data_IF_338047264626
#
_entry.id   IF_338047264626
#
_cell.length_a   1.000
_cell.length_b   1.000
_cell.length_c   1.000
_cell.angle_alpha   90.00
_cell.angle_beta   90.00
_cell.angle_gamma   90.00
#
_symmetry.space_group_name_H-M   'P 1'
#
loop_
_entity.id
_entity.type
_entity.pdbx_description
1 polymer ?
#
# COMPACT_ATOMS: atom_id res chain seq x y z
N UNK A 1 -21.69 -1.26 15.68
CA UNK A 1 -22.39 -2.35 15.57
C UNK A 1 -21.96 -3.50 14.49
N UNK A 2 -22.25 -4.88 14.81
CA UNK A 2 -21.16 -5.77 14.49
C UNK A 2 -21.17 -6.49 13.19
N UNK A 3 -20.17 -6.24 12.48
CA UNK A 3 -19.92 -7.08 11.01
C UNK A 3 -20.73 -8.08 11.41
N UNK A 4 -22.11 -8.44 10.23
CA UNK A 4 -22.16 -10.16 10.32
C UNK A 4 -22.39 -10.54 9.18
N UNK A 5 -21.00 -10.35 8.09
CA UNK A 5 -20.73 -11.17 7.53
C UNK A 5 -18.51 -11.07 7.51
N UNK A 6 -18.66 -12.49 6.65
CA UNK A 6 -17.04 -12.12 6.58
C UNK A 6 -16.83 -12.87 5.07
N UNK A 7 -15.32 -12.73 4.65
CA UNK A 7 -14.62 -12.56 3.23
C UNK A 7 -14.93 -14.41 3.05
N UNK A 8 -15.61 -14.83 2.13
CA UNK A 8 -15.72 -16.04 1.21
C UNK A 8 -16.87 -16.12 1.53
N UNK A 9 -18.27 -15.68 2.96
CA UNK A 9 -19.27 -16.46 3.30
C UNK A 9 -20.30 -16.35 2.24
N UNK A 10 -20.68 -17.50 2.24
CA UNK A 10 -22.07 -17.61 0.90
C UNK A 10 -23.31 -16.75 1.69
N UNK A 11 -23.55 -16.12 0.82
CA UNK A 11 -24.86 -15.31 1.26
C UNK A 11 -25.89 -15.72 -0.41
N UNK A 12 -27.36 -15.00 0.67
CA UNK A 12 -28.05 -14.70 -0.65
C UNK A 12 -28.88 -13.58 -0.42
N UNK A 13 -29.06 -12.71 -1.89
CA UNK A 13 -30.10 -11.85 -1.52
C UNK A 13 -31.38 -11.93 -1.44
N UNK A 14 -32.00 -11.33 -0.35
CA UNK A 14 -33.17 -11.46 0.33
C UNK A 14 -34.38 -10.99 -0.94
N UNK A 15 -34.20 -10.00 -1.99
CA UNK A 15 -34.80 -9.95 -2.76
C UNK A 15 -34.97 -10.62 -4.34
N UNK A 16 -33.81 -10.37 -5.05
CA UNK A 16 -33.60 -11.04 -6.21
C UNK A 16 -33.47 -12.17 -5.71
N UNK A 17 -32.87 -13.06 -4.32
CA UNK A 17 -32.57 -14.47 -4.22
C UNK A 17 -31.03 -14.89 -4.98
N UNK A 18 -30.64 -13.79 -5.79
CA UNK A 18 -29.43 -13.94 -6.42
C UNK A 18 -28.11 -14.62 -4.98
N UNK A 19 -27.53 -15.73 -5.31
CA UNK A 19 -26.77 -16.37 -4.70
C UNK A 19 -25.50 -15.89 -5.29
N UNK A 20 -24.12 -15.39 -3.87
CA UNK A 20 -22.74 -14.96 -4.25
C UNK A 20 -22.30 -15.11 -2.76
N UNK A 21 -20.80 -14.95 -3.30
CA UNK A 21 -19.61 -15.43 -1.98
C UNK A 21 -18.94 -13.64 -1.85
N UNK A 22 -19.41 -13.67 -0.58
CA UNK A 22 -18.70 -12.07 0.03
C UNK A 22 -17.19 -12.26 -0.31
N UNK A 23 -16.76 -11.33 -0.89
CA UNK A 23 -15.67 -10.61 -1.41
C UNK A 23 -14.80 -9.43 -1.07
N UNK A 24 -15.43 -8.30 -0.76
CA UNK A 24 -15.39 -7.14 -0.32
C UNK A 24 -16.45 -6.36 0.58
N UNK A 25 -16.15 -5.77 2.10
CA UNK A 25 -16.54 -5.75 2.96
C UNK A 25 -16.29 -4.38 3.40
N UNK A 26 -17.74 -2.74 3.21
CA UNK A 26 -17.49 -2.10 3.18
C UNK A 26 -17.80 -0.87 3.64
N UNK A 27 -18.11 -0.64 5.03
CA UNK A 27 -19.64 -0.56 6.27
C UNK A 27 -20.77 -1.56 5.60
N UNK A 28 -21.48 -0.97 5.77
CA UNK A 28 -23.11 -1.64 5.01
C UNK A 28 -22.74 -2.03 4.04
N UNK A 29 -21.82 -1.43 2.70
CA UNK A 29 -21.81 -1.93 1.66
C UNK A 29 -21.17 -3.25 1.42
N UNK A 30 -21.82 -3.98 0.84
CA UNK A 30 -21.29 -5.87 0.75
C UNK A 30 -21.30 -6.00 -0.98
N UNK A 31 -20.19 -6.28 -1.04
CA UNK A 31 -19.68 -6.87 -2.83
C UNK A 31 -19.48 -8.07 -2.55
N UNK A 32 -20.61 -8.39 -3.35
CA UNK A 32 -20.49 -10.51 -3.62
C UNK A 32 -19.81 -10.50 -4.90
N UNK A 33 -19.37 -11.45 -5.10
CA UNK A 33 -19.16 -12.16 -6.77
C UNK A 33 -20.68 -13.30 -6.91
N UNK A 34 -21.13 -13.06 -7.84
CA UNK A 34 -22.61 -14.31 -8.68
C UNK A 34 -21.66 -15.24 -8.84
N UNK A 35 -22.58 -16.33 -9.54
CA UNK A 35 -21.82 -17.69 -10.26
C UNK A 35 -21.91 -17.00 -11.52
N UNK A 36 -22.26 -16.23 -11.89
CA UNK A 36 -21.89 -15.79 -13.43
C UNK A 36 -20.57 -15.17 -13.69
N UNK A 37 -19.42 -14.74 -12.36
CA UNK A 37 -18.64 -14.04 -12.33
C UNK A 37 -18.63 -12.54 -12.20
N UNK A 38 -20.01 -11.97 -12.47
CA UNK A 38 -20.48 -10.47 -11.68
C UNK A 38 -20.14 -10.10 -10.78
N UNK A 39 -19.92 -9.07 -10.39
CA UNK A 39 -19.27 -8.58 -9.27
C UNK A 39 -20.76 -7.48 -8.92
N UNK A 40 -21.64 -7.77 -7.85
CA UNK A 40 -22.65 -6.78 -7.17
C UNK A 40 -22.10 -6.12 -5.80
N UNK A 41 -22.46 -5.10 -5.60
CA UNK A 41 -22.82 -4.71 -4.13
C UNK A 41 -24.49 -4.18 -3.20
N UNK A 42 -24.52 -4.68 -2.56
CA UNK A 42 -25.42 -4.63 -1.94
C UNK A 42 -25.52 -4.10 -0.52
N UNK A 43 -26.68 -3.26 -0.19
CA UNK A 43 -26.53 -2.97 1.40
C UNK A 43 -26.64 -4.21 2.29
N UNK A 44 -26.08 -4.42 3.44
CA UNK A 44 -26.00 -5.41 4.27
C UNK A 44 -27.17 -6.53 4.70
N UNK A 45 -28.47 -5.25 4.87
CA UNK A 45 -29.98 -5.45 5.03
C UNK A 45 -30.79 -6.03 4.09
N UNK A 46 -30.05 -6.21 3.08
CA UNK A 46 -30.53 -6.61 1.92
C UNK A 46 -30.13 -8.30 1.88
N UNK A 47 -29.10 -8.35 2.64
CA UNK A 47 -28.33 -10.09 2.38
C UNK A 47 -28.36 -10.61 3.50
N UNK A 48 -28.62 -11.78 3.28
CA UNK A 48 -28.93 -13.17 4.32
C UNK A 48 -27.80 -14.26 4.45
N UNK A 49 -27.51 -15.10 5.08
CA UNK A 49 -26.45 -16.55 4.99
C UNK A 49 -27.22 -17.03 4.01
N UNK A 50 -26.45 -17.79 3.07
CA UNK A 50 -26.96 -18.92 2.41
C UNK A 50 -27.38 -19.91 3.13
N UNK A 51 -28.38 -21.05 2.65
CA UNK A 51 -28.83 -22.21 3.07
C UNK A 51 -27.93 -23.33 3.47
N UNK A 52 -27.93 -24.35 3.45
CA UNK A 52 -26.49 -25.01 3.57
C UNK A 52 -27.08 -25.81 2.04
N UNK A 53 -28.24 -26.28 1.27
CA UNK A 53 -28.04 -26.28 -0.40
C UNK A 53 -27.71 -25.13 -0.91
N UNK A 54 -27.70 -23.79 -0.44
CA UNK A 54 -27.22 -23.10 -1.50
C UNK A 54 -25.90 -22.83 -1.57
N UNK A 55 -25.49 -22.96 -0.23
CA UNK A 55 -23.77 -23.51 0.22
C UNK A 55 -23.08 -24.46 -0.62
N UNK A 56 -23.91 -25.23 -0.56
CA UNK A 56 -23.45 -26.49 -1.70
C UNK A 56 -23.02 -26.18 -2.47
N UNK A 57 -24.14 -25.25 -3.71
CA UNK A 57 -23.92 -24.73 -5.31
C UNK A 57 -22.74 -23.75 -4.72
N UNK A 58 -22.31 -23.23 -4.54
CA UNK A 58 -21.04 -21.70 -3.66
C UNK A 58 -19.76 -22.36 -3.73
N UNK A 59 -19.60 -23.97 -3.51
CA UNK A 59 -18.77 -24.57 -2.82
C UNK A 59 -17.40 -24.40 -3.59
N UNK A 60 -17.48 -24.88 -4.80
CA UNK A 60 -15.86 -24.43 -5.93
C UNK A 60 -15.83 -23.32 -5.68
N UNK A 61 -16.96 -22.15 -5.61
CA UNK A 61 -16.47 -20.70 -6.35
C UNK A 61 -15.56 -20.23 -4.96
N UNK A 62 -16.21 -21.24 -3.74
CA UNK A 62 -15.53 -20.55 -2.53
C UNK A 62 -14.52 -21.04 -2.03
N UNK A 63 -14.26 -22.54 -2.58
CA UNK A 63 -12.84 -22.86 -2.65
C UNK A 63 -11.56 -22.84 -3.52
N UNK A 64 -11.81 -22.02 -4.89
CA UNK A 64 -11.47 -21.25 -5.84
C UNK A 64 -11.23 -19.61 -5.08
N UNK A 65 -11.79 -19.18 -4.64
CA UNK A 65 -11.28 -17.76 -4.23
C UNK A 65 -10.84 -18.10 -2.90
N UNK A 66 -10.49 -19.23 -2.17
CA UNK A 66 -9.57 -19.25 -0.63
C UNK A 66 -8.63 -19.87 -1.27
N UNK A 67 -8.49 -20.31 -2.42
CA UNK A 67 -7.32 -20.63 -3.47
C UNK A 67 -6.59 -19.50 -4.47
N UNK A 68 -7.41 -18.39 -4.37
CA UNK A 68 -6.55 -17.46 -5.26
C UNK A 68 -6.55 -16.27 -4.14
N UNK A 69 -7.09 -16.22 -2.91
CA UNK A 69 -6.48 -15.72 -1.83
C UNK A 69 -4.97 -16.28 -1.48
N UNK A 70 -5.35 -17.78 -1.04
CA UNK A 70 -3.91 -17.98 -0.48
C UNK A 70 -2.73 -18.14 -1.44
N UNK A 71 -3.65 -17.95 -2.75
CA UNK A 71 -2.16 -17.59 -3.49
C UNK A 71 -1.42 -16.75 -3.35
N UNK A 72 -2.61 -15.38 -3.56
CA UNK A 72 -2.15 -14.07 -3.55
C UNK A 72 -1.03 -13.79 -1.81
N UNK A 73 -1.84 -14.83 -1.15
CA UNK A 73 -0.59 -14.61 0.28
C UNK A 73 0.61 -15.42 0.65
N UNK A 74 0.51 -16.16 -0.62
CA UNK A 74 2.07 -16.95 -0.94
C UNK A 74 2.86 -16.61 -2.12
N UNK A 75 2.21 -15.91 -2.75
CA UNK A 75 2.95 -15.43 -4.04
C UNK A 75 3.13 -13.59 -3.55
N UNK A 76 3.62 -13.37 -2.91
CA UNK A 76 4.60 -11.93 -3.14
C UNK A 76 4.83 -11.80 -4.52
N UNK A 77 3.53 -11.15 -5.24
CA UNK A 77 4.28 -10.84 -6.47
C UNK A 77 5.82 -10.70 -6.51
N UNK A 78 6.29 -11.17 -7.65
CA UNK A 78 7.62 -11.57 -7.96
C UNK A 78 7.61 -10.48 -8.90
N UNK A 79 8.04 -9.28 -8.38
CA UNK A 79 7.60 -7.71 -8.66
C UNK A 79 9.13 -7.48 -9.43
N UNK A 80 8.79 -7.28 -10.81
CA UNK A 80 10.03 -7.52 -11.95
C UNK A 80 10.81 -6.31 -11.61
N UNK A 81 12.01 -6.42 -11.18
CA UNK A 81 12.81 -5.48 -10.58
C UNK A 81 12.93 -3.84 -11.72
N UNK A 82 13.27 -4.78 -12.88
CA UNK A 82 13.38 -3.66 -14.03
C UNK A 82 11.90 -2.68 -14.36
N UNK A 83 10.80 -3.60 -14.57
CA UNK A 83 9.43 -2.78 -14.49
C UNK A 83 9.23 -1.57 -13.28
N UNK A 84 9.45 -1.98 -12.38
CA UNK A 84 9.88 -0.83 -11.07
C UNK A 84 10.33 -0.49 -11.40
N UNK A 85 11.81 0.16 -11.73
CA UNK A 85 12.93 1.03 -12.58
C UNK A 85 12.54 2.31 -13.09
N UNK A 86 11.55 1.72 -14.27
CA UNK A 86 11.10 1.79 -15.53
C UNK A 86 9.72 3.01 -14.48
N UNK A 87 9.04 2.36 -13.81
CA UNK A 87 7.77 3.27 -13.71
C UNK A 87 8.32 4.39 -12.77
N UNK A 88 9.72 4.03 -11.87
CA UNK A 88 10.06 5.18 -11.17
C UNK A 88 10.61 6.62 -11.95
N UNK A 89 11.21 6.07 -13.33
CA UNK A 89 11.96 6.92 -14.10
C UNK A 89 11.11 7.60 -14.93
N UNK A 90 10.15 7.18 -15.10
CA UNK A 90 8.35 7.68 -15.65
C UNK A 90 7.91 8.40 -14.66
N UNK A 91 7.74 8.55 -13.16
CA UNK A 91 7.18 9.27 -12.34
C UNK A 91 8.32 10.32 -12.07
N UNK A 92 9.27 10.29 -12.25
CA UNK A 92 10.65 11.59 -12.18
C UNK A 92 11.01 12.22 -13.37
N UNK A 93 10.59 11.87 -14.09
CA UNK A 93 10.23 12.50 -15.99
C UNK A 93 9.18 13.44 -15.70
N UNK A 94 7.82 12.74 -15.41
CA UNK A 94 6.72 13.93 -15.09
C UNK A 94 6.94 14.85 -14.39
N UNK A 95 7.51 15.15 -13.10
CA UNK A 95 7.95 15.89 -12.19
C UNK A 95 8.94 16.93 -12.88
N UNK A 96 10.08 16.51 -13.82
CA UNK A 96 11.20 17.12 -14.46
C UNK A 96 10.41 17.56 -15.55
N UNK A 97 9.45 17.19 -15.79
CA UNK A 97 8.78 17.91 -16.98
C UNK A 97 8.01 18.95 -16.90
N UNK A 98 7.70 19.49 -15.44
CA UNK A 98 6.66 20.49 -14.84
C UNK A 98 7.61 21.18 -14.48
N UNK A 99 8.49 21.14 -13.72
CA UNK A 99 9.80 21.48 -12.90
C UNK A 99 10.82 20.91 -12.60
N UNK A 100 11.66 20.96 -13.78
CA UNK A 100 12.89 20.28 -13.74
C UNK A 100 13.76 20.51 -12.79
N UNK A 101 14.16 21.29 -12.35
CA UNK A 101 15.18 21.70 -10.86
C UNK A 101 14.23 20.78 -9.87
N UNK A 102 13.46 20.63 -9.99
CA UNK A 102 12.37 19.69 -8.43
C UNK A 102 12.67 18.40 -8.85
N UNK A 103 12.98 17.65 -10.41
CA UNK A 103 12.93 16.73 -10.74
C UNK A 103 14.25 16.06 -10.16
N UNK A 104 15.25 17.31 -10.53
CA UNK A 104 16.66 16.85 -10.54
C UNK A 104 16.96 16.88 -8.60
N UNK A 105 16.25 17.58 -8.12
CA UNK A 105 16.42 17.18 -6.70
C UNK A 105 15.37 16.14 -6.15
N UNK A 106 14.88 15.82 -6.75
CA UNK A 106 14.13 14.46 -5.85
C UNK A 106 14.90 13.53 -6.45
N UNK A 107 15.53 13.38 -7.76
CA UNK A 107 16.32 12.12 -8.16
C UNK A 107 17.70 12.28 -7.28
N UNK A 108 18.13 12.99 -7.03
CA UNK A 108 19.80 13.19 -6.11
C UNK A 108 18.86 13.06 -4.65
N UNK A 109 18.05 13.39 -4.08
CA UNK A 109 17.42 12.52 -2.36
C UNK A 109 16.93 11.34 -2.57
N UNK A 110 16.56 10.68 -3.74
CA UNK A 110 15.76 9.45 -3.87
C UNK A 110 17.37 8.69 -4.08
N UNK A 111 18.27 9.06 -5.12
CA UNK A 111 19.80 8.59 -5.21
C UNK A 111 20.33 8.12 -3.93
N UNK A 112 20.22 8.98 -2.71
CA UNK A 112 20.61 9.00 -1.21
C UNK A 112 20.12 8.37 -0.58
N UNK A 113 18.61 8.10 -0.49
CA UNK A 113 18.27 7.33 0.31
C UNK A 113 17.99 5.45 -0.26
N UNK A 114 18.45 5.32 -1.63
CA UNK A 114 18.67 4.13 -2.39
C UNK A 114 19.96 3.85 -1.64
N UNK A 115 20.63 4.25 -1.66
CA UNK A 115 22.13 3.83 -0.41
C UNK A 115 22.30 4.10 0.76
N UNK A 116 21.39 4.46 0.79
CA UNK A 116 21.00 3.72 3.00
C UNK A 116 20.39 2.53 2.81
N UNK A 117 19.54 2.56 1.90
CA UNK A 117 18.05 1.18 2.28
C UNK A 117 18.75 -0.10 1.25
N UNK A 118 19.84 0.17 0.67
CA UNK A 118 19.70 -1.12 -0.44
C UNK A 118 19.18 -0.84 -1.59
N UNK A 119 19.31 -0.90 -2.73
CA UNK A 119 18.58 -0.44 -4.21
C UNK A 119 18.57 -2.23 -4.75
N UNK A 120 17.02 -2.45 -4.21
CA UNK A 120 16.39 -3.51 -4.10
C UNK A 120 15.32 -3.33 -5.08
N UNK A 121 15.04 -2.99 -5.75
CA UNK A 121 13.32 -2.96 -6.48
C UNK A 121 12.83 -4.06 -6.44
N UNK A 122 11.36 -3.56 -5.64
CA UNK A 122 10.33 -4.76 -5.22
C UNK A 122 10.38 -5.73 -3.69
N UNK A 123 12.00 -5.34 -3.28
CA UNK A 123 12.20 -5.39 -2.04
C UNK A 123 12.33 -4.31 -1.14
N UNK A 124 13.14 -3.79 -0.71
CA UNK A 124 13.55 -2.41 -0.55
C UNK A 124 12.85 -1.18 -0.55
N UNK A 125 12.50 -1.21 -1.81
CA UNK A 125 11.67 0.19 -2.24
C UNK A 125 10.66 -0.46 -3.64
N UNK A 126 9.39 -0.27 -3.64
CA UNK A 126 8.87 -0.28 -5.51
C UNK A 126 7.81 1.51 -5.07
N UNK A 127 7.09 0.86 -6.81
CA UNK A 127 6.61 1.74 -6.83
C UNK A 127 5.04 1.80 -6.84
N UNK A 128 4.22 2.34 -5.72
CA UNK A 128 2.89 1.99 -5.23
C UNK A 128 1.85 2.10 -7.11
N UNK A 129 0.93 1.15 -6.93
CA UNK A 129 0.65 1.01 -8.79
C UNK A 129 0.13 2.04 -9.06
N UNK A 130 0.26 2.84 -10.22
CA UNK A 130 -0.59 3.38 -10.91
C UNK A 130 -2.17 3.54 -10.87
N UNK A 131 -2.75 2.72 -10.34
CA UNK A 131 -4.22 2.51 -9.97
C UNK A 131 -4.36 3.35 -8.60
N UNK A 132 -3.51 3.10 -7.79
CA UNK A 132 -3.55 3.95 -6.71
C UNK A 132 -4.10 5.84 -6.81
N UNK A 133 -4.87 5.93 -5.63
CA UNK A 133 -4.88 7.67 -5.94
C UNK A 133 -3.57 8.24 -5.93
N UNK A 134 -2.47 7.85 -5.18
CA UNK A 134 -1.55 8.69 -5.43
C UNK A 134 -0.26 7.56 -5.40
N UNK A 135 -0.30 6.89 -6.74
CA UNK A 135 1.17 6.33 -7.54
C UNK A 135 2.61 7.37 -7.07
N UNK A 136 3.33 6.98 -6.34
CA UNK A 136 4.46 7.37 -5.95
C UNK A 136 5.85 6.25 -5.36
N UNK A 137 6.85 6.46 -5.63
CA UNK A 137 8.02 5.88 -4.67
C UNK A 137 7.63 5.66 -3.16
N UNK A 138 8.29 4.29 -2.85
CA UNK A 138 7.68 4.22 -1.58
C UNK A 138 9.15 3.18 -0.68
N UNK A 139 9.16 3.43 0.38
CA UNK A 139 10.61 2.35 0.80
C UNK A 139 9.50 1.53 1.55
N UNK A 140 10.35 0.16 2.13
CA UNK A 140 9.58 -0.56 2.41
C UNK A 140 10.80 -1.45 3.96
N UNK A 141 10.18 -1.54 4.62
CA UNK A 141 11.45 -2.19 6.02
C UNK A 141 10.68 -3.56 5.93
N UNK A 142 11.33 -4.30 6.83
CA UNK A 142 11.31 -5.88 7.04
C UNK A 142 10.97 -5.84 8.35
N UNK A 143 9.65 -6.49 8.49
CA UNK A 143 8.79 -6.45 10.07
C UNK A 143 9.35 -8.03 10.29
N UNK A 144 10.51 -7.99 10.83
CA UNK A 144 10.81 -9.60 11.52
C UNK A 144 9.98 -10.26 12.06
N UNK A 145 8.77 -9.48 12.89
CA UNK A 145 7.54 -10.00 13.53
C UNK A 145 6.86 -11.20 12.55
N UNK A 146 6.59 -10.37 11.17
CA UNK A 146 5.13 -11.07 10.54
C UNK A 146 5.85 -11.43 9.05
N UNK A 147 7.20 -11.35 9.45
CA UNK A 147 8.22 -11.77 8.37
C UNK A 147 8.14 -11.52 6.87
N UNK A 148 7.46 -10.03 6.61
CA UNK A 148 6.89 -9.39 5.79
C UNK A 148 7.41 -7.86 5.18
N UNK A 149 8.03 -7.80 4.08
CA UNK A 149 8.43 -6.35 4.08
C UNK A 149 7.29 -5.78 4.04
N UNK A 150 7.37 -4.14 4.32
CA UNK A 150 5.89 -3.34 4.77
C UNK A 150 6.05 -2.57 4.09
N UNK A 151 5.69 -1.37 3.64
CA UNK A 151 5.75 0.07 3.00
C UNK A 151 5.73 1.02 4.30
N UNK A 152 6.86 1.96 4.28
CA UNK A 152 7.24 2.72 5.58
C UNK A 152 6.77 4.23 5.68
N UNK A 153 7.88 4.36 3.96
CA UNK A 153 7.79 6.14 3.78
C UNK A 153 7.75 6.01 2.42
N UNK A 154 6.66 6.56 2.21
CA UNK A 154 5.93 7.18 0.64
C UNK A 154 6.51 8.44 0.60
N UNK A 155 7.05 8.59 -0.97
CA UNK A 155 7.37 10.13 -1.22
C UNK A 155 6.39 10.59 -2.66
N UNK A 156 5.19 11.49 -2.16
CA UNK A 156 4.64 12.05 -3.02
C UNK A 156 5.36 13.07 -3.57
N UNK A 157 5.65 13.20 -4.71
CA UNK A 157 5.75 14.54 -5.46
C UNK A 157 5.24 15.58 -6.12
N UNK A 158 4.91 16.72 -5.70
CA UNK A 158 4.15 17.62 -6.57
C UNK A 158 4.74 18.90 -6.49
N UNK A 159 4.23 20.05 -6.61
CA UNK A 159 5.38 21.42 -6.24
C UNK A 159 6.40 21.32 -5.19
N UNK A 160 5.99 20.91 -4.17
CA UNK A 160 6.79 19.98 -2.96
C UNK A 160 7.26 18.61 -2.88
N UNK A 161 7.67 18.12 -2.03
CA UNK A 161 8.07 16.92 -1.77
C UNK A 161 7.40 16.57 -0.19
N UNK A 162 5.97 15.66 -0.28
CA UNK A 162 5.19 15.12 0.74
C UNK A 162 6.17 13.95 1.04
N UNK A 163 6.38 13.58 2.03
CA UNK A 163 7.01 12.73 2.53
C UNK A 163 6.13 12.16 3.95
N UNK A 164 5.37 10.79 3.61
CA UNK A 164 4.27 10.18 4.49
C UNK A 164 5.47 8.86 5.20
N UNK A 165 5.44 8.95 6.69
CA UNK A 165 5.83 7.94 7.56
C UNK A 165 5.21 7.28 8.06
N UNK A 166 5.27 5.53 8.26
CA UNK A 166 4.01 5.11 9.52
C UNK A 166 5.01 5.45 11.04
N UNK A 167 4.10 5.35 11.55
CA UNK A 167 4.31 6.13 13.22
C UNK A 167 5.09 4.99 13.65
N UNK A 168 4.74 3.84 13.68
CA UNK A 168 5.47 2.39 14.23
C UNK A 168 7.00 2.54 13.41
N UNK A 169 7.13 2.92 12.47
CA UNK A 169 8.32 2.46 11.78
C UNK A 169 9.57 4.07 12.27
N UNK A 170 8.83 5.39 12.48
CA UNK A 170 9.61 6.31 12.87
C UNK A 170 10.48 6.32 13.97
N UNK A 171 11.77 6.60 14.10
CA UNK A 171 12.96 6.40 15.00
C UNK A 171 12.57 7.47 16.16
N UNK A 172 12.75 7.18 17.40
CA UNK A 172 12.05 8.06 18.59
C UNK A 172 13.23 8.94 18.37
N UNK A 173 12.53 10.72 18.60
CA UNK A 173 13.11 11.65 18.46
C UNK A 173 13.49 12.61 17.12
N UNK A 174 12.47 11.70 16.12
CA UNK A 174 12.46 12.25 14.64
C UNK A 174 11.36 13.00 14.43
N UNK A 175 10.46 12.71 14.96
CA UNK A 175 8.58 13.20 15.09
C UNK A 175 8.89 14.50 14.62
N UNK A 176 9.95 15.71 15.07
CA UNK A 176 9.44 17.07 14.54
C UNK A 176 10.18 17.05 13.38
N UNK A 177 10.60 16.29 12.51
CA UNK A 177 11.45 15.97 11.26
C UNK A 177 9.73 16.06 10.61
N UNK A 178 9.04 15.28 10.78
CA UNK A 178 7.73 15.17 10.34
C UNK A 178 6.21 15.94 11.24
N UNK A 179 6.17 17.00 11.29
CA UNK A 179 5.19 18.13 12.17
C UNK A 179 3.94 17.51 12.02
N UNK A 180 3.06 16.94 10.59
CA UNK A 180 2.14 17.06 10.08
C UNK A 180 1.80 15.65 10.75
N UNK A 181 0.83 15.60 12.16
CA UNK A 181 0.54 14.38 12.53
C UNK A 181 -0.52 13.46 12.41
N UNK A 182 -0.86 12.49 12.35
CA UNK A 182 -1.94 11.69 11.44
C UNK A 182 -2.22 11.63 10.19
N UNK A 183 -1.36 11.53 9.60
CA UNK A 183 -1.05 11.25 8.19
C UNK A 183 -1.29 9.91 8.00
N UNK A 184 -1.87 9.10 6.85
CA UNK A 184 -1.96 7.91 6.23
C UNK A 184 -3.29 7.19 7.36
N UNK A 185 -4.67 8.10 7.35
CA UNK A 185 -5.49 7.54 7.81
C UNK A 185 -5.47 7.24 9.12
N UNK A 186 -4.37 8.07 9.56
CA UNK A 186 -4.21 8.29 11.61
C UNK A 186 -2.95 7.53 11.46
N UNK A 187 -2.68 6.54 10.73
CA UNK A 187 -1.67 5.90 11.07
C UNK A 187 -0.10 6.46 10.96
N UNK A 188 0.50 7.88 10.17
CA UNK A 188 1.25 8.26 9.62
C UNK A 188 1.51 9.66 10.12
N UNK A 189 2.82 9.87 10.18
CA UNK A 189 2.90 11.42 10.06
C UNK A 189 3.95 11.73 8.81
N UNK A 190 3.73 13.44 9.01
CA UNK A 190 4.12 13.62 7.32
C UNK A 190 5.21 14.74 7.41
N UNK A 191 5.95 15.08 6.91
CA UNK A 191 6.78 16.11 5.96
C UNK A 191 6.37 16.81 4.76
N UNK A 192 6.36 17.96 4.58
CA UNK A 192 6.24 19.05 3.24
C UNK A 192 7.45 19.44 3.21
N UNK A 193 8.45 19.33 1.97
CA UNK A 193 9.49 20.34 1.79
C UNK A 193 9.32 20.74 0.41
N UNK A 194 10.21 21.45 0.32
CA UNK A 194 9.93 23.03 -0.57
C UNK A 194 12.00 22.57 -1.98
N UNK A 195 11.47 21.88 -3.11
CA UNK A 195 12.67 21.65 -3.63
C UNK A 195 13.53 22.56 -4.02
N UNK A 196 13.03 23.73 -3.69
CA UNK A 196 14.00 25.01 -4.00
C UNK A 196 15.03 24.95 -2.72
N UNK A 197 14.53 24.50 -1.58
CA UNK A 197 15.19 24.20 -0.17
C UNK A 197 16.32 23.07 -0.08
N UNK A 198 15.86 22.36 -0.81
CA UNK A 198 16.35 20.80 -0.61
C UNK A 198 17.93 20.82 -0.82
N UNK A 199 18.77 21.32 0.19
CA UNK A 199 20.04 21.38 0.37
C UNK A 199 20.68 20.27 1.23
N UNK A 200 21.79 20.15 1.19
CA UNK A 200 22.28 18.67 1.45
C UNK A 200 22.19 18.22 2.51
N UNK A 201 22.26 19.38 3.69
CA UNK A 201 22.19 19.99 5.21
C UNK A 201 20.63 19.81 5.34
N UNK A 202 19.94 20.51 4.42
CA UNK A 202 18.00 19.70 4.80
C UNK A 202 18.17 18.92 4.79
N UNK A 203 18.98 18.17 3.55
CA UNK A 203 18.18 16.65 3.01
C UNK A 203 18.57 15.47 4.53
N UNK A 204 19.86 15.80 5.29
CA UNK A 204 20.64 15.33 6.35
C UNK A 204 19.69 14.49 7.30
N UNK A 205 19.15 15.05 7.71
CA UNK A 205 17.94 14.85 8.97
C UNK A 205 17.49 13.62 8.38
N UNK A 206 16.32 13.53 7.47
CA UNK A 206 15.92 12.62 6.96
C UNK A 206 16.60 11.80 6.23
N UNK A 207 17.74 11.54 5.98
CA UNK A 207 18.72 10.66 5.23
C UNK A 207 18.64 9.82 6.67
N UNK A 208 19.16 10.67 8.26
CA UNK A 208 19.99 10.05 9.39
C UNK A 208 18.52 9.49 9.89
N UNK A 209 17.20 9.93 9.56
CA UNK A 209 16.10 9.07 10.22
C UNK A 209 16.01 7.82 9.54
N UNK A 210 16.29 7.67 8.10
CA UNK A 210 16.03 6.45 7.67
C UNK A 210 17.32 5.50 7.94
N UNK A 211 18.07 5.72 7.77
CA UNK A 211 19.26 4.81 8.39
C UNK A 211 18.68 4.48 9.93
N UNK A 212 18.69 5.21 10.31
CA UNK A 212 18.21 4.83 11.93
C UNK A 212 17.24 3.63 12.06
N UNK A 213 16.06 3.88 11.24
CA UNK A 213 14.39 3.31 10.53
C UNK A 213 15.40 1.44 9.96
N UNK A 214 16.22 1.56 9.40
CA UNK A 214 16.70 0.58 8.75
C UNK A 214 17.92 0.01 9.61
N UNK A 215 18.50 0.40 10.52
CA UNK A 215 19.56 -0.18 11.74
C UNK A 215 18.24 -0.70 12.56
N UNK A 216 16.96 0.41 12.68
CA UNK A 216 16.50 -0.60 13.40
C UNK A 216 15.50 -2.27 13.56
N UNK A 217 15.64 -1.87 11.93
CA UNK A 217 14.85 -3.20 10.83
C UNK A 217 15.76 -3.70 10.27
N UNK A 218 16.91 -4.38 10.69
CA UNK A 218 17.96 -5.10 9.68
C UNK A 218 16.80 -6.22 9.38
N UNK A 219 17.25 -6.61 7.92
CA UNK A 219 17.22 -7.61 7.14
C UNK A 219 18.22 -8.63 6.52
N UNK A 220 18.44 -9.67 7.14
CA UNK A 220 20.04 -10.38 7.06
C UNK A 220 18.82 -11.20 5.70
N UNK A 221 20.29 -11.27 4.56
CA UNK A 221 19.65 -12.01 3.27
C UNK A 221 20.07 -13.31 3.62
#
# INVERSE_FOLDING_TARGET
MTNQFEPFAPVRNVLNKSLGVVIKIAGDNITILVRNGGRMTFKAQYLAPATEEETAVLRDMIEQLRRDDSRKAVTGRIVDPELVRIECDKYIRHIALRYPKSGEAFKIFWGELLAIVGDLPGKTWEMKPGSSSNPCPVLKVYNAATQKWVYCLNLLAGWGLRLEIKKEFLPPGCEALFPIDNALFGAGRAAELNYKDFTPEKRKPYLDCVAAMYKAHPFKE
#
